data_IF_386905380039
#
_entry.id   IF_386905380039
#
_cell.length_a   1.000
_cell.length_b   1.000
_cell.length_c   1.000
_cell.angle_alpha   90.00
_cell.angle_beta   90.00
_cell.angle_gamma   90.00
#
_symmetry.space_group_name_H-M   'P 1'
#
loop_
_entity.id
_entity.type
_entity.pdbx_description
1 polymer ?
#
# COMPACT_ATOMS: atom_id res chain seq x y z
N UNK A 1 -7.31 27.87 -20.53
CA UNK A 1 -7.00 26.61 -21.53
C UNK A 1 -7.55 25.42 -21.43
N UNK A 2 -8.60 25.15 -22.20
CA UNK A 2 -9.82 24.41 -22.30
C UNK A 2 -8.79 22.48 -22.94
N UNK A 3 -8.75 21.89 -21.65
CA UNK A 3 -8.15 20.97 -21.74
C UNK A 3 -9.14 20.11 -21.30
N UNK A 4 -10.28 19.97 -20.94
CA UNK A 4 -11.59 19.11 -20.29
C UNK A 4 -12.29 18.27 -21.86
N UNK A 5 -12.13 18.53 -23.05
CA UNK A 5 -12.97 17.95 -23.96
C UNK A 5 -12.30 17.18 -24.97
N UNK A 6 -11.14 17.32 -24.65
CA UNK A 6 -10.19 15.63 -25.81
C UNK A 6 -10.51 14.07 -25.56
N UNK A 7 -10.42 14.07 -24.09
CA UNK A 7 -10.83 12.56 -23.78
C UNK A 7 -12.51 12.51 -23.46
N UNK A 8 -13.60 13.26 -23.14
CA UNK A 8 -14.31 13.14 -22.25
C UNK A 8 -14.98 12.92 -24.09
N UNK A 9 -15.69 11.34 -24.41
CA UNK A 9 -16.25 10.97 -25.38
C UNK A 9 -17.71 11.16 -24.66
N UNK A 10 -18.67 10.77 -26.63
CA UNK A 10 -19.86 10.50 -26.47
C UNK A 10 -20.59 9.62 -25.25
N UNK A 11 -19.62 8.31 -25.29
CA UNK A 11 -20.06 7.15 -24.30
C UNK A 11 -19.80 7.40 -22.53
N UNK A 12 -18.32 8.22 -22.26
CA UNK A 12 -18.60 9.05 -20.91
C UNK A 12 -19.61 9.92 -20.76
N UNK A 13 -20.79 10.54 -21.87
CA UNK A 13 -21.24 11.35 -21.65
C UNK A 13 -22.74 10.63 -21.16
N UNK A 14 -22.77 9.27 -22.04
CA UNK A 14 -23.93 8.89 -21.48
C UNK A 14 -24.02 7.96 -20.49
N UNK A 15 -22.73 7.06 -19.95
CA UNK A 15 -22.19 7.42 -18.22
C UNK A 15 -22.45 7.96 -17.33
N UNK A 16 -22.70 9.15 -17.83
CA UNK A 16 -22.81 10.39 -16.73
C UNK A 16 -23.86 10.62 -16.29
N UNK A 17 -24.81 10.54 -17.65
CA UNK A 17 -26.70 11.05 -17.64
C UNK A 17 -27.15 9.32 -16.90
N UNK A 18 -26.66 8.75 -17.31
CA UNK A 18 -27.35 7.23 -16.44
C UNK A 18 -26.87 6.80 -15.15
N UNK A 19 -25.42 7.88 -14.44
CA UNK A 19 -25.41 7.92 -13.05
C UNK A 19 -26.32 9.12 -12.31
N UNK A 20 -26.47 10.08 -13.29
CA UNK A 20 -27.03 11.21 -12.64
C UNK A 20 -28.43 10.73 -12.29
N UNK A 21 -29.16 9.75 -13.36
CA UNK A 21 -30.47 9.66 -13.56
C UNK A 21 -30.62 8.45 -12.43
N UNK A 22 -29.76 7.70 -12.16
CA UNK A 22 -29.82 6.18 -11.08
C UNK A 22 -29.55 6.71 -9.39
N UNK A 23 -28.68 8.29 -9.43
CA UNK A 23 -29.07 9.00 -8.73
C UNK A 23 -30.13 9.38 -7.91
N UNK A 24 -30.84 10.18 -8.79
CA UNK A 24 -32.06 10.41 -8.77
C UNK A 24 -33.25 10.13 -8.03
N UNK A 25 -33.12 8.51 -9.55
CA UNK A 25 -33.94 7.53 -8.89
C UNK A 25 -33.55 6.75 -7.12
N UNK A 26 -32.50 7.05 -6.86
CA UNK A 26 -31.76 5.86 -5.77
C UNK A 26 -32.25 6.87 -4.39
N UNK A 27 -32.32 8.58 -4.38
CA UNK A 27 -33.12 9.11 -3.53
C UNK A 27 -34.78 9.24 -3.34
N UNK A 28 -35.29 8.64 -4.41
CA UNK A 28 -36.64 8.56 -4.39
C UNK A 28 -37.11 7.06 -3.93
N UNK A 29 -36.30 5.64 -4.24
CA UNK A 29 -36.45 4.62 -3.42
C UNK A 29 -35.79 4.18 -2.39
N UNK A 30 -34.29 4.51 -2.13
CA UNK A 30 -33.44 4.11 -0.63
C UNK A 30 -32.97 3.40 -1.21
N UNK A 31 -32.70 2.57 -2.16
CA UNK A 31 -32.19 1.81 -2.82
C UNK A 31 -30.65 2.35 -3.36
N UNK A 32 -29.53 1.82 -3.43
CA UNK A 32 -28.24 2.78 -3.66
C UNK A 32 -27.64 2.02 -4.63
N UNK A 33 -28.24 -0.04 -4.27
CA UNK A 33 -27.02 -0.54 -4.95
C UNK A 33 -26.94 -0.27 -6.51
N UNK A 34 -27.53 -0.15 -7.36
CA UNK A 34 -27.29 0.24 -8.74
C UNK A 34 -26.54 1.25 -9.25
N UNK A 35 -26.82 2.51 -8.33
CA UNK A 35 -25.98 3.66 -8.50
C UNK A 35 -24.65 3.57 -8.53
N UNK A 36 -24.58 2.50 -6.59
CA UNK A 36 -22.88 2.75 -6.54
C UNK A 36 -22.12 1.57 -7.90
N UNK A 37 -22.72 0.86 -8.50
CA UNK A 37 -21.89 0.00 -9.38
C UNK A 37 -22.16 0.89 -10.57
N UNK A 38 -22.92 1.55 -11.18
CA UNK A 38 -23.05 3.08 -11.71
C UNK A 38 -21.63 3.34 -11.70
N UNK A 39 -21.97 3.72 -11.19
CA UNK A 39 -21.06 5.07 -10.87
C UNK A 39 -19.19 4.83 -10.41
N UNK A 40 -19.24 3.29 -9.70
CA UNK A 40 -18.15 2.63 -9.75
C UNK A 40 -17.44 2.44 -11.42
N UNK A 41 -18.56 2.12 -12.08
CA UNK A 41 -17.82 1.85 -13.55
C UNK A 41 -17.96 2.78 -14.30
N UNK A 42 -18.50 4.30 -14.39
CA UNK A 42 -18.21 5.36 -14.83
C UNK A 42 -16.57 6.01 -13.98
N UNK A 43 -16.91 5.74 -12.96
CA UNK A 43 -15.06 6.02 -12.06
C UNK A 43 -14.10 5.48 -13.22
N UNK A 44 -14.15 4.20 -13.08
CA UNK A 44 -13.18 3.48 -13.66
C UNK A 44 -13.06 3.98 -15.42
N UNK A 45 -14.40 4.13 -16.24
CA UNK A 45 -14.24 4.61 -17.74
C UNK A 45 -13.35 5.45 -17.74
N UNK A 46 -13.80 6.46 -16.95
CA UNK A 46 -12.95 7.86 -16.61
C UNK A 46 -11.40 7.43 -16.62
N UNK A 47 -10.91 6.71 -16.17
CA UNK A 47 -9.59 6.39 -14.95
C UNK A 47 -8.84 6.04 -16.76
N UNK A 48 -9.74 5.24 -17.11
CA UNK A 48 -8.91 4.12 -18.29
C UNK A 48 -8.79 5.27 -19.66
N UNK A 49 -9.84 6.10 -19.95
CA UNK A 49 -10.00 7.37 -20.59
C UNK A 49 -8.96 8.12 -20.90
N UNK A 50 -8.14 8.98 -19.34
CA UNK A 50 -7.74 9.49 -19.42
C UNK A 50 -6.11 9.18 -19.41
N UNK A 51 -6.23 7.86 -19.36
CA UNK A 51 -4.89 7.10 -18.86
C UNK A 51 -4.46 7.10 -20.75
N UNK A 52 -5.55 6.01 -21.37
CA UNK A 52 -5.23 6.05 -23.01
C UNK A 52 -4.92 7.65 -23.62
N UNK A 53 -5.43 8.62 -23.19
CA UNK A 53 -5.29 10.04 -23.82
C UNK A 53 -3.98 10.57 -23.21
N UNK A 54 -3.10 10.36 -22.40
CA UNK A 54 -2.28 10.40 -21.56
C UNK A 54 -1.35 9.86 -22.31
N UNK A 55 -1.49 8.25 -22.47
CA UNK A 55 -0.40 7.42 -22.92
C UNK A 55 -0.38 8.09 -24.93
N UNK A 56 -1.26 8.44 -25.53
CA UNK A 56 -1.30 8.39 -27.10
C UNK A 56 -0.47 10.20 -26.60
N UNK A 57 -0.66 11.29 -25.75
CA UNK A 57 0.00 12.24 -25.83
C UNK A 57 1.24 12.39 -25.72
N UNK A 58 1.93 11.24 -25.09
CA UNK A 58 3.47 11.06 -24.50
C UNK A 58 3.88 10.46 -26.01
N UNK A 59 3.15 9.90 -26.10
CA UNK A 59 4.46 8.57 -27.53
C UNK A 59 3.75 9.87 -28.71
N UNK A 60 2.92 10.96 -28.60
CA UNK A 60 3.15 11.65 -29.74
C UNK A 60 3.95 13.40 -29.65
N UNK A 61 4.14 13.52 -28.67
CA UNK A 61 4.91 14.56 -27.93
C UNK A 61 6.48 14.40 -28.92
N UNK A 62 6.91 15.26 -29.47
CA UNK A 62 8.75 15.28 -29.96
C UNK A 62 9.48 15.26 -28.23
N UNK A 63 8.90 15.50 -27.47
CA UNK A 63 9.87 15.27 -26.01
C UNK A 63 8.70 14.45 -24.93
N UNK A 64 8.59 12.75 -25.08
CA UNK A 64 7.67 12.08 -23.83
C UNK A 64 8.08 12.61 -22.41
N UNK A 65 9.86 12.20 -22.36
CA UNK A 65 9.82 12.78 -20.55
C UNK A 65 9.63 13.86 -20.43
N UNK A 66 9.99 14.69 -21.10
CA UNK A 66 9.37 16.30 -20.61
C UNK A 66 7.57 16.27 -20.71
N UNK A 67 7.18 15.82 -21.40
CA UNK A 67 5.52 15.45 -21.30
C UNK A 67 5.07 14.93 -20.08
N UNK A 68 5.63 13.51 -19.64
CA UNK A 68 5.61 13.09 -18.52
C UNK A 68 6.03 13.69 -17.26
N UNK A 69 6.91 14.39 -17.04
CA UNK A 69 7.57 15.74 -16.07
C UNK A 69 6.81 16.30 -15.75
N UNK A 70 6.43 16.82 -16.77
CA UNK A 70 5.26 18.15 -16.73
C UNK A 70 3.81 17.36 -15.98
N UNK A 71 3.20 16.35 -16.83
CA UNK A 71 1.63 15.89 -16.52
C UNK A 71 2.06 14.94 -15.26
N UNK A 72 3.35 14.87 -14.23
CA UNK A 72 3.45 14.37 -12.60
C UNK A 72 3.43 15.65 -12.16
N UNK A 73 4.10 16.46 -12.70
CA UNK A 73 3.94 18.04 -11.57
C UNK A 73 2.92 18.66 -11.85
N UNK A 74 1.85 18.63 -12.65
CA UNK A 74 0.59 19.23 -13.06
C UNK A 74 -0.58 18.24 -12.05
N UNK A 75 -0.39 17.33 -11.68
CA UNK A 75 -0.54 16.37 -10.63
C UNK A 75 -0.42 16.05 -9.46
N UNK A 76 0.93 16.71 -9.10
CA UNK A 76 1.61 16.26 -7.69
C UNK A 76 0.80 17.45 -7.03
N UNK A 77 -0.19 16.86 -6.00
CA UNK A 77 -1.06 17.62 -4.58
C UNK A 77 0.02 18.44 -4.18
N UNK A 78 -0.59 19.86 -4.24
CA UNK A 78 0.44 20.89 -3.23
C UNK A 78 0.25 20.46 -2.11
N UNK A 79 -0.31 19.46 -1.41
CA UNK A 79 -0.56 18.94 0.48
C UNK A 79 0.42 17.65 0.08
N UNK A 80 0.98 17.46 -0.52
CA UNK A 80 1.69 15.99 0.02
C UNK A 80 3.17 16.12 0.61
N UNK A 81 3.57 17.63 0.68
CA UNK A 81 4.01 18.31 1.70
C UNK A 81 3.76 17.46 3.18
N UNK A 82 4.19 15.86 3.26
CA UNK A 82 4.38 15.46 4.47
C UNK A 82 5.64 16.73 5.21
N UNK A 83 4.93 17.49 6.15
CA UNK A 83 5.85 18.59 7.50
C UNK A 83 6.49 17.43 8.22
N UNK A 84 7.01 16.43 7.27
CA UNK A 84 8.05 15.33 7.94
C UNK A 84 9.77 16.07 7.63
N UNK A 85 9.80 17.14 8.66
CA UNK A 85 10.85 17.66 8.24
C UNK A 85 11.79 16.38 9.21
N UNK A 86 12.62 15.30 8.61
CA UNK A 86 13.25 14.60 9.71
C UNK A 86 13.65 15.19 10.97
N UNK A 87 13.68 14.58 12.44
CA UNK A 87 14.17 15.10 13.08
C UNK A 87 15.42 15.24 13.51
N UNK A 88 16.52 14.89 12.42
CA UNK A 88 17.54 15.53 11.94
C UNK A 88 17.69 15.69 11.03
N UNK A 89 19.30 16.56 10.50
CA UNK A 89 19.42 17.17 8.98
C UNK A 89 20.32 15.78 8.48
N UNK A 90 20.51 16.01 7.42
CA UNK A 90 21.38 15.27 6.39
C UNK A 90 22.63 14.98 6.68
N UNK A 91 23.48 16.07 7.64
CA UNK A 91 24.76 16.04 7.69
C UNK A 91 24.45 15.22 9.32
N UNK A 92 23.57 15.33 10.36
CA UNK A 92 23.56 14.61 11.36
C UNK A 92 23.23 13.25 10.87
N UNK A 93 22.91 12.59 9.99
CA UNK A 93 22.64 11.61 9.41
C UNK A 93 23.69 10.66 8.83
N UNK A 94 24.71 11.05 8.20
CA UNK A 94 25.58 10.93 7.46
C UNK A 94 26.73 10.92 8.66
N UNK A 95 26.63 12.11 9.55
CA UNK A 95 28.20 11.16 10.91
C UNK A 95 27.17 10.42 11.51
N UNK A 96 26.31 10.17 11.74
CA UNK A 96 26.11 9.32 12.22
C UNK A 96 26.36 7.49 11.72
N UNK A 97 25.76 8.07 10.38
CA UNK A 97 25.97 6.77 9.18
C UNK A 97 27.81 6.35 9.40
N UNK A 98 28.27 7.34 9.26
CA UNK A 98 29.70 7.32 8.89
C UNK A 98 30.88 6.68 10.39
N UNK A 99 29.73 7.16 11.87
CA UNK A 99 30.30 6.72 12.91
C UNK A 99 30.24 5.69 13.33
N UNK A 100 28.71 4.89 13.35
CA UNK A 100 28.42 4.26 13.52
C UNK A 100 29.24 2.53 14.13
N UNK A 101 29.85 2.21 13.33
CA UNK A 101 30.71 1.26 13.14
C UNK A 101 32.01 1.54 14.33
N UNK A 102 32.06 2.21 14.26
CA UNK A 102 33.15 2.74 15.16
C UNK A 102 32.99 2.80 16.42
N UNK A 103 31.85 3.71 16.85
CA UNK A 103 31.40 2.87 18.38
C UNK A 103 30.44 2.37 18.23
N UNK A 104 30.06 1.14 17.29
CA UNK A 104 29.55 -0.10 17.93
C UNK A 104 31.01 -0.87 18.06
N UNK A 105 31.70 -0.86 17.75
CA UNK A 105 33.13 -1.69 18.01
C UNK A 105 33.85 -1.05 19.27
N UNK A 106 33.79 -0.03 19.73
CA UNK A 106 34.22 0.54 20.80
C UNK A 106 33.12 0.58 21.93
N UNK A 107 31.92 0.26 22.26
CA UNK A 107 30.92 -0.54 23.10
C UNK A 107 30.86 -1.68 23.03
N UNK A 108 31.77 -2.49 22.42
CA UNK A 108 32.02 -3.57 22.37
C UNK A 108 32.81 -4.29 23.94
N UNK A 109 32.37 -4.98 24.83
CA UNK A 109 33.13 -5.09 26.00
C UNK A 109 34.41 -5.36 25.56
N UNK A 110 35.81 -5.33 25.87
CA UNK A 110 36.67 -6.18 25.82
C UNK A 110 37.08 -6.90 26.37
N UNK A 111 36.94 -8.29 25.65
CA UNK A 111 36.62 -9.64 25.66
C UNK A 111 38.26 -10.32 26.32
N UNK A 112 38.21 -10.02 27.50
CA UNK A 112 39.15 -10.55 28.50
C UNK A 112 38.79 -12.18 28.55
N UNK A 113 38.97 -13.11 27.25
CA UNK A 113 38.47 -14.25 27.14
C UNK A 113 39.20 -14.91 25.62
N UNK A 114 39.29 -16.61 25.98
CA UNK A 114 39.55 -17.23 24.91
C UNK A 114 38.33 -17.52 24.08
N UNK A 115 38.05 -16.84 22.77
CA UNK A 115 36.93 -16.79 22.02
C UNK A 115 36.67 -18.39 21.75
N UNK A 116 37.39 -19.78 22.07
CA UNK A 116 37.34 -21.17 22.06
C UNK A 116 36.79 -21.76 23.71
N UNK A 117 36.58 -20.51 24.58
CA UNK A 117 36.50 -21.09 25.60
C UNK A 117 35.17 -20.60 26.33
N UNK A 118 34.75 -20.04 25.71
CA UNK A 118 32.87 -19.93 26.02
C UNK A 118 32.17 -20.78 27.08
N UNK A 119 32.74 -20.21 28.26
CA UNK A 119 31.38 -20.81 28.85
C UNK A 119 29.88 -19.96 28.59
N UNK A 120 28.63 -21.47 28.17
CA UNK A 120 27.95 -20.93 27.43
C UNK A 120 26.59 -20.28 29.10
N UNK A 121 26.74 -19.51 29.61
CA UNK A 121 26.04 -18.88 30.62
C UNK A 121 24.54 -18.91 30.05
N UNK A 122 23.10 -19.58 30.82
CA UNK A 122 22.13 -18.95 29.98
C UNK A 122 21.87 -19.35 28.97
N UNK A 123 21.70 -20.65 28.04
CA UNK A 123 20.87 -20.94 27.08
C UNK A 123 19.48 -20.79 27.19
N UNK A 124 18.68 -19.74 26.36
CA UNK A 124 17.46 -19.81 26.81
C UNK A 124 16.89 -21.74 26.89
N UNK A 125 16.40 -22.27 27.72
CA UNK A 125 15.77 -23.56 27.51
C UNK A 125 14.65 -23.61 26.67
N UNK A 126 14.89 -23.93 25.61
CA UNK A 126 13.87 -24.09 24.92
C UNK A 126 13.44 -25.65 25.73
N UNK A 127 11.63 -25.53 25.58
CA UNK A 127 10.87 -27.03 26.00
C UNK A 127 9.45 -26.63 25.38
N UNK A 128 8.71 -27.69 24.74
CA UNK A 128 7.94 -27.96 24.24
C UNK A 128 7.14 -28.02 25.81
N UNK A 129 5.72 -27.36 25.09
CA UNK A 129 4.19 -27.58 26.14
C UNK A 129 3.38 -27.88 25.61
N UNK A 130 2.22 -28.47 26.23
CA UNK A 130 1.11 -28.72 25.75
C UNK A 130 0.24 -28.11 25.58
N UNK A 131 -0.39 -27.95 24.38
CA UNK A 131 -1.70 -26.94 23.90
C UNK A 131 -2.83 -27.35 23.76
N UNK A 132 -3.87 -27.09 24.27
CA UNK A 132 -5.12 -27.52 24.33
C UNK A 132 -5.24 -26.89 22.83
N UNK A 133 -6.51 -27.88 22.52
CA UNK A 133 -7.53 -27.78 21.03
C UNK A 133 -7.95 -26.33 21.09
N UNK A 134 -8.38 -25.67 22.46
CA UNK A 134 -9.18 -24.70 22.40
C UNK A 134 -8.07 -23.45 22.44
N UNK A 135 -6.72 -23.61 22.74
CA UNK A 135 -6.11 -22.43 22.95
C UNK A 135 -5.26 -22.55 21.09
N UNK A 136 -5.43 -23.47 20.43
CA UNK A 136 -5.13 -23.08 18.98
C UNK A 136 -6.37 -22.61 18.40
N UNK A 137 -7.69 -22.74 18.97
CA UNK A 137 -8.91 -22.44 18.01
C UNK A 137 -8.70 -20.68 18.24
N UNK A 138 -8.88 -19.94 19.53
CA UNK A 138 -8.54 -19.15 20.13
C UNK A 138 -7.07 -18.32 19.43
N UNK A 139 -6.38 -18.64 18.83
CA UNK A 139 -4.90 -18.19 18.30
C UNK A 139 -5.68 -17.93 16.64
N UNK A 140 -6.27 -19.04 15.81
CA UNK A 140 -6.77 -19.23 14.60
C UNK A 140 -8.09 -18.16 14.83
N UNK A 141 -9.25 -17.58 15.59
CA UNK A 141 -9.99 -16.84 15.64
C UNK A 141 -9.14 -15.40 15.74
N UNK A 142 -8.11 -15.23 16.38
CA UNK A 142 -7.47 -13.87 16.34
C UNK A 142 -6.74 -13.74 14.91
N UNK A 143 -6.37 -14.58 13.84
CA UNK A 143 -5.67 -14.31 12.84
C UNK A 143 -6.40 -13.35 12.15
N UNK A 144 -5.78 -11.93 11.40
CA UNK A 144 -6.22 -10.95 10.86
C UNK A 144 -6.66 -11.29 8.90
N UNK A 145 -8.03 -11.13 9.14
CA UNK A 145 -8.24 -11.80 7.74
C UNK A 145 -7.25 -11.44 6.76
N UNK A 146 -6.75 -11.91 5.48
CA UNK A 146 -6.22 -11.75 4.42
C UNK A 146 -6.65 -12.25 3.14
N UNK A 147 -6.33 -11.46 2.17
CA UNK A 147 -6.30 -12.34 0.41
C UNK A 147 -5.21 -12.91 0.31
N UNK A 148 -3.98 -12.85 0.66
CA UNK A 148 -3.08 -13.47 0.66
C UNK A 148 -2.72 -14.72 0.69
N UNK A 149 -2.39 -15.79 -0.19
CA UNK A 149 -2.13 -16.82 0.03
C UNK A 149 -0.45 -17.14 0.80
N UNK A 150 -0.06 -18.91 1.42
CA UNK A 150 0.94 -18.69 1.72
C UNK A 150 1.60 -19.83 0.61
N UNK A 151 2.16 -20.23 0.90
CA UNK A 151 3.18 -21.27 0.22
C UNK A 151 2.22 -22.76 -0.45
N UNK A 152 1.54 -22.76 0.67
CA UNK A 152 0.89 -24.08 0.84
C UNK A 152 -0.55 -23.90 -0.48
N UNK A 153 -1.18 -22.55 -0.62
CA UNK A 153 -2.11 -22.03 -1.40
C UNK A 153 -3.53 -21.54 -0.31
N UNK A 154 -3.00 -22.04 1.13
CA UNK A 154 -3.76 -21.73 2.08
C UNK A 154 -3.99 -20.01 2.36
N UNK A 155 -5.30 -19.78 2.84
CA UNK A 155 -5.39 -17.98 3.12
C UNK A 155 -6.04 -18.28 4.41
N UNK A 156 -5.93 -17.45 5.87
CA UNK A 156 -6.66 -17.16 6.59
C UNK A 156 -7.98 -17.33 7.18
N UNK A 157 -8.61 -16.73 5.97
CA UNK A 157 -10.14 -17.32 5.58
C UNK A 157 -10.68 -18.83 5.93
N UNK A 158 -9.28 -19.21 4.56
CA UNK A 158 -10.13 -20.92 4.84
C UNK A 158 -9.60 -21.52 6.21
N UNK A 159 -8.23 -20.90 6.81
CA UNK A 159 -7.61 -21.78 8.14
C UNK A 159 -9.20 -21.65 8.77
N UNK A 160 -9.55 -20.64 9.05
CA UNK A 160 -10.55 -19.90 9.96
C UNK A 160 -11.65 -20.87 9.82
N UNK A 161 -11.85 -21.17 8.68
CA UNK A 161 -13.21 -22.27 8.37
C UNK A 161 -13.23 -23.38 8.18
N UNK A 162 -11.93 -23.90 8.15
CA UNK A 162 -11.65 -25.55 9.21
C UNK A 162 -11.72 -25.45 10.08
N UNK A 163 -11.61 -24.39 10.99
CA UNK A 163 -11.12 -24.35 12.51
C UNK A 163 -12.38 -23.98 13.30
N UNK A 164 -13.50 -24.03 12.79
CA UNK A 164 -14.77 -23.28 13.31
C UNK A 164 -16.16 -24.12 13.05
#
# INVERSE_FOLDING_TARGET
MAYRSAWFNDNLRKMRKAVTEQQDLSEVTGDRTQYVELRKKYKNAIATAVALYNDKQAFSSPNPQKFLWNLINDHRREGCIADSTPPFSADEFNSFFCSIAADTVSALPAEIGDPLNFKIKDVPQFSFTSVSPLDVSDIIAGLKNSDGYDYLELSTKMIKRASL
#
